data_IF_095588753661
#
_entry.id   IF_095588753661
#
_cell.length_a   1.000
_cell.length_b   1.000
_cell.length_c   1.000
_cell.angle_alpha   90.00
_cell.angle_beta   90.00
_cell.angle_gamma   90.00
#
_symmetry.space_group_name_H-M   'P 1'
#
loop_
_entity.id
_entity.type
_entity.pdbx_description
1 polymer ?
#
# COMPACT_ATOMS: atom_id res chain seq x y z
N UNK A 1 28.04 45.11 5.08
CA UNK A 1 28.20 43.74 5.52
C UNK A 1 26.76 43.87 5.75
N UNK A 2 26.49 42.27 5.01
CA UNK A 2 25.45 41.71 5.00
C UNK A 2 25.71 40.46 5.14
N UNK A 3 25.48 39.60 6.13
CA UNK A 3 25.16 37.92 5.97
C UNK A 3 23.72 38.35 5.94
N UNK A 4 22.97 37.13 5.52
CA UNK A 4 22.44 35.80 6.19
C UNK A 4 22.08 35.10 4.78
N UNK A 5 22.75 33.81 4.68
CA UNK A 5 22.73 32.42 4.89
C UNK A 5 21.22 31.97 4.22
N UNK A 6 21.17 32.03 3.01
CA UNK A 6 19.97 31.31 2.17
C UNK A 6 19.89 29.34 2.94
N UNK A 7 18.48 30.02 3.52
CA UNK A 7 17.36 28.89 3.87
C UNK A 7 17.64 27.43 3.00
N UNK A 8 18.39 26.90 3.15
CA UNK A 8 18.04 24.95 2.28
C UNK A 8 16.86 24.56 2.93
N UNK A 9 15.83 25.04 1.57
CA UNK A 9 14.47 24.61 1.55
C UNK A 9 14.84 22.83 1.38
N UNK A 10 15.23 21.73 2.33
CA UNK A 10 14.83 20.92 2.45
C UNK A 10 13.52 20.55 2.61
N UNK A 11 12.98 19.73 1.39
CA UNK A 11 11.23 19.16 1.61
C UNK A 11 11.32 18.77 2.60
N UNK A 12 9.93 19.11 3.43
CA UNK A 12 9.30 18.64 4.27
C UNK A 12 9.48 17.00 4.59
N UNK A 13 10.20 16.54 5.58
CA UNK A 13 10.26 14.69 5.42
C UNK A 13 8.07 14.61 5.74
N UNK A 14 7.99 13.55 4.83
CA UNK A 14 6.61 13.25 5.09
C UNK A 14 6.37 12.95 6.53
N UNK A 15 5.01 13.22 6.77
CA UNK A 15 4.29 12.38 8.19
C UNK A 15 4.89 10.88 8.36
N UNK A 16 5.17 10.02 9.47
CA UNK A 16 6.03 8.77 10.25
C UNK A 16 4.45 7.43 8.93
N UNK A 17 3.30 8.00 8.95
CA UNK A 17 2.40 7.20 8.48
C UNK A 17 1.20 8.13 7.55
N UNK A 18 1.45 7.89 6.83
CA UNK A 18 0.15 8.69 5.54
C UNK A 18 0.29 7.32 4.58
N UNK A 19 -0.87 7.66 3.91
CA UNK A 19 -1.08 6.47 2.72
C UNK A 19 -0.98 7.69 1.68
N UNK A 20 0.00 7.29 0.64
CA UNK A 20 0.24 7.88 -0.37
C UNK A 20 -0.29 7.45 -1.73
N UNK A 21 -0.94 7.47 -2.64
CA UNK A 21 -0.92 6.94 -3.80
C UNK A 21 -1.54 7.43 -5.08
N UNK A 22 -1.74 6.70 -6.00
CA UNK A 22 -1.99 7.62 -7.65
C UNK A 22 -3.83 7.25 -7.37
N UNK A 23 -4.65 8.61 -7.15
CA UNK A 23 -5.67 7.92 -6.74
C UNK A 23 -6.55 9.30 -8.10
N UNK A 24 -7.67 9.31 -7.47
CA UNK A 24 -8.44 10.36 -8.38
C UNK A 24 -9.44 11.16 -7.17
N UNK A 25 -10.86 11.63 -7.33
CA UNK A 25 -11.63 11.92 -6.58
C UNK A 25 -12.31 10.44 -6.12
N UNK A 26 -12.32 9.72 -7.65
CA UNK A 26 -13.69 8.05 -6.65
C UNK A 26 -12.88 7.34 -6.57
N UNK A 27 -11.40 6.77 -7.12
CA UNK A 27 -10.34 6.05 -7.34
C UNK A 27 -9.42 5.95 -6.54
N UNK A 28 -9.02 5.01 -6.24
CA UNK A 28 -7.34 4.61 -6.00
C UNK A 28 -6.65 3.86 -6.28
N UNK A 29 -5.06 3.85 -6.53
CA UNK A 29 -4.56 2.35 -7.33
C UNK A 29 -4.21 1.96 -6.16
N UNK A 30 -4.02 0.53 -6.34
CA UNK A 30 -3.17 -0.58 -5.38
C UNK A 30 -2.78 -1.76 -6.73
N UNK A 31 -0.99 -1.80 -5.74
CA UNK A 31 -0.28 -2.60 -6.45
C UNK A 31 -0.63 -4.25 -5.94
N UNK A 32 -0.29 -5.17 -6.38
CA UNK A 32 -0.12 -7.14 -6.30
C UNK A 32 0.27 -7.39 -7.51
N UNK A 33 1.40 -8.40 -7.17
CA UNK A 33 1.77 -9.46 -7.78
C UNK A 33 1.76 -10.51 -7.86
N UNK A 34 1.60 -11.55 -8.66
CA UNK A 34 0.78 -12.90 -8.85
C UNK A 34 1.78 -13.44 -9.94
N UNK A 35 1.75 -15.21 -9.89
CA UNK A 35 2.10 -15.90 -10.75
C UNK A 35 1.32 -15.81 -12.18
N UNK A 36 1.42 -15.62 -13.49
CA UNK A 36 0.88 -15.91 -15.29
C UNK A 36 -0.28 -16.38 -14.89
N UNK A 37 -0.20 -16.82 -14.23
CA UNK A 37 -2.25 -17.93 -14.65
C UNK A 37 -2.97 -17.25 -13.72
N UNK A 38 -2.83 -16.27 -13.33
CA UNK A 38 -3.32 -15.38 -12.60
C UNK A 38 -3.59 -14.03 -12.86
N UNK A 39 -1.98 -13.01 -13.09
CA UNK A 39 -2.00 -11.96 -13.10
C UNK A 39 -2.31 -11.78 -14.93
N UNK A 40 -1.94 -12.10 -16.06
CA UNK A 40 -2.09 -11.73 -17.13
C UNK A 40 -3.97 -12.40 -17.36
N UNK A 41 -4.64 -12.53 -17.16
CA UNK A 41 -6.13 -13.26 -17.39
C UNK A 41 -6.54 -11.87 -16.17
N UNK A 42 -6.65 -11.75 -15.41
CA UNK A 42 -6.74 -10.46 -14.40
C UNK A 42 -6.60 -9.34 -15.08
N UNK A 43 -5.52 -8.67 -15.65
CA UNK A 43 -5.10 -7.43 -16.68
C UNK A 43 -5.68 -7.50 -18.00
N UNK A 44 -5.91 -8.81 -18.52
CA UNK A 44 -6.74 -8.84 -19.79
C UNK A 44 -8.03 -8.35 -19.73
N UNK A 45 -8.65 -9.16 -18.96
CA UNK A 45 -10.15 -9.10 -18.59
C UNK A 45 -10.62 -7.95 -17.73
N UNK A 46 -9.64 -7.17 -17.00
CA UNK A 46 -10.31 -6.35 -16.01
C UNK A 46 -10.59 -6.72 -14.90
N UNK A 47 -10.48 -7.95 -14.60
CA UNK A 47 -11.25 -8.30 -13.34
C UNK A 47 -10.72 -9.38 -12.83
N UNK A 48 -10.38 -9.96 -11.11
CA UNK A 48 -9.63 -11.24 -11.04
C UNK A 48 -10.72 -12.48 -11.60
N UNK A 49 -9.96 -13.75 -11.94
CA UNK A 49 -10.16 -15.23 -12.53
C UNK A 49 -11.11 -15.97 -11.44
N UNK A 50 -11.68 -16.89 -11.81
CA UNK A 50 -12.42 -17.98 -10.78
C UNK A 50 -10.82 -18.46 -10.01
N UNK A 51 -10.08 -18.66 -10.67
CA UNK A 51 -8.75 -19.41 -10.09
C UNK A 51 -8.42 -18.37 -8.56
N UNK A 52 -8.54 -17.09 -8.78
CA UNK A 52 -8.39 -15.87 -7.87
C UNK A 52 -9.13 -16.54 -6.44
N UNK A 53 -8.31 -16.83 -5.29
CA UNK A 53 -8.74 -17.24 -4.35
C UNK A 53 -9.85 -15.96 -2.99
N UNK A 54 -10.96 -15.67 -3.73
CA UNK A 54 -11.65 -15.14 -2.60
C UNK A 54 -11.68 -15.25 -1.22
N UNK A 55 -11.73 -16.29 -0.69
CA UNK A 55 -11.43 -16.35 0.78
C UNK A 55 -10.16 -16.68 1.30
N UNK A 56 -8.93 -16.40 0.55
CA UNK A 56 -7.75 -16.36 1.14
C UNK A 56 -7.36 -14.45 1.29
N UNK A 57 -7.23 -14.16 2.65
CA UNK A 57 -6.68 -12.82 2.62
C UNK A 57 -5.52 -12.38 1.47
N UNK A 58 -5.72 -11.42 0.91
CA UNK A 58 -4.39 -10.96 -0.01
C UNK A 58 -4.31 -9.58 0.33
N UNK A 59 -3.23 -9.17 0.28
CA UNK A 59 -2.52 -7.61 0.35
C UNK A 59 -2.01 -6.98 -0.64
N UNK A 60 -2.75 -5.60 -0.41
CA UNK A 60 -2.35 -4.58 -1.07
C UNK A 60 -1.80 -3.65 -1.23
N UNK A 61 -0.98 -3.00 -1.55
CA UNK A 61 -0.55 -1.74 -1.31
C UNK A 61 -0.36 -0.59 -2.23
N UNK A 62 -1.18 0.68 -1.75
CA UNK A 62 -1.42 2.11 -2.89
C UNK A 62 0.52 2.57 -3.24
N UNK A 63 1.66 1.79 -2.48
CA UNK A 63 2.84 2.14 -3.00
C UNK A 63 3.26 1.39 -4.12
N UNK A 64 3.77 2.12 -4.68
CA UNK A 64 4.83 1.05 -5.95
C UNK A 64 5.97 0.43 -5.34
N UNK A 65 6.64 1.34 -5.26
CA UNK A 65 8.04 0.96 -4.67
C UNK A 65 8.17 -0.20 -3.28
N UNK A 66 6.68 -0.18 -2.38
CA UNK A 66 6.47 -0.92 -1.55
C UNK A 66 6.03 -2.32 -2.36
N UNK A 67 5.52 -2.23 -3.35
CA UNK A 67 5.32 -3.45 -4.04
C UNK A 67 6.79 -4.24 -4.75
N UNK A 68 7.52 -3.39 -5.55
CA UNK A 68 8.76 -3.62 -5.42
C UNK A 68 9.40 -4.40 -5.37
N UNK A 69 9.42 -3.66 -3.77
CA UNK A 69 10.65 -4.41 -3.36
C UNK A 69 9.79 -6.00 -2.49
N UNK A 70 8.56 -5.74 -2.51
CA UNK A 70 7.89 -7.06 -2.23
C UNK A 70 7.81 -8.18 -3.44
N UNK A 71 7.84 -8.04 -4.92
CA UNK A 71 7.97 -8.76 -5.49
C UNK A 71 9.24 -8.78 -6.37
N UNK A 72 10.76 -7.98 -5.42
CA UNK A 72 12.04 -7.83 -5.94
C UNK A 72 11.67 -7.27 -7.80
N UNK A 73 10.85 -6.54 -8.42
CA UNK A 73 10.36 -5.85 -9.56
C UNK A 73 9.63 -6.93 -10.43
N UNK A 74 9.18 -7.96 -10.11
CA UNK A 74 8.08 -8.72 -10.71
C UNK A 74 9.37 -10.49 -11.12
N UNK A 75 10.72 -10.39 -10.67
CA UNK A 75 11.28 -11.72 -10.61
C UNK A 75 11.64 -12.87 -9.94
N UNK A 76 10.85 -12.58 -8.53
CA UNK A 76 10.21 -13.69 -7.42
C UNK A 76 9.10 -14.92 -8.10
N UNK A 77 9.43 -15.90 -7.73
CA UNK A 77 8.54 -16.76 -8.06
C UNK A 77 7.74 -16.90 -7.68
N UNK A 78 5.96 -16.82 -8.58
CA UNK A 78 4.71 -16.83 -8.14
C UNK A 78 3.91 -15.10 -7.58
N UNK A 79 4.80 -14.43 -7.97
CA UNK A 79 5.06 -13.02 -7.84
C UNK A 79 5.62 -11.87 -9.31
N UNK A 80 5.56 -13.04 -10.39
CA UNK A 80 6.31 -12.38 -11.94
C UNK A 80 4.85 -11.15 -12.48
N UNK A 81 4.31 -11.40 -12.83
CA UNK A 81 2.98 -10.23 -12.99
C UNK A 81 2.63 -9.21 -11.94
N UNK A 82 3.35 -8.01 -11.97
CA UNK A 82 2.41 -7.14 -10.92
C UNK A 82 1.86 -6.20 -12.03
N UNK A 83 0.72 -6.29 -10.97
CA UNK A 83 -1.12 -5.30 -11.14
C UNK A 83 -0.84 -4.38 -10.44
N UNK A 84 -1.42 -2.99 -11.44
CA UNK A 84 -2.17 -1.97 -10.85
C UNK A 84 -3.51 -1.94 -10.70
N UNK A 85 -4.05 -2.08 -9.31
CA UNK A 85 -5.33 -2.16 -9.88
C UNK A 85 -6.52 -1.13 -9.28
N UNK A 86 -7.10 -0.27 -9.94
CA UNK A 86 -7.80 0.52 -9.71
C UNK A 86 -8.88 -0.03 -8.58
N UNK A 87 -9.19 0.39 -8.02
CA UNK A 87 -10.51 0.59 -6.56
C UNK A 87 -11.02 1.93 -6.12
N UNK A 88 -12.37 1.60 -6.47
CA UNK A 88 -13.55 2.72 -5.69
C UNK A 88 -12.49 3.26 -3.97
N UNK A 89 -12.90 4.19 -4.42
CA UNK A 89 -12.28 5.33 -2.87
C UNK A 89 -13.25 4.90 -1.74
N UNK A 90 -14.09 4.49 -2.00
CA UNK A 90 -15.15 4.37 -0.82
C UNK A 90 -14.63 2.69 -0.06
N UNK A 91 -14.97 2.44 -1.20
CA UNK A 91 -13.84 1.32 -1.07
C UNK A 91 -12.71 0.58 -0.39
N UNK A 92 -11.73 1.14 -0.11
CA UNK A 92 -10.74 1.56 0.53
C UNK A 92 -11.10 2.26 1.89
N UNK A 93 -12.18 3.11 1.67
CA UNK A 93 -12.16 4.14 3.23
C UNK A 93 -13.11 3.21 3.87
N UNK A 94 -14.07 2.04 3.38
CA UNK A 94 -14.41 0.93 4.23
C UNK A 94 -13.82 0.06 4.67
N UNK A 95 -12.74 -0.42 3.97
CA UNK A 95 -11.58 -1.51 4.41
C UNK A 95 -10.83 -0.84 5.29
N UNK A 96 -10.44 0.63 5.71
CA UNK A 96 -9.68 1.14 6.35
C UNK A 96 -10.43 1.10 7.76
N UNK A 97 -12.06 1.41 7.70
CA UNK A 97 -12.73 1.83 8.58
C UNK A 97 -13.10 0.30 9.56
N UNK A 98 -13.05 -0.57 8.88
CA UNK A 98 -13.18 -1.93 9.55
C UNK A 98 -11.88 -2.77 9.29
N UNK A 99 -10.64 -2.11 9.97
CA UNK A 99 -9.21 -2.60 9.66
C UNK A 99 -9.02 -2.73 11.24
N UNK A 100 -8.43 -3.58 12.01
CA UNK A 100 -7.54 -3.99 12.48
C UNK A 100 -6.10 -3.32 12.62
N UNK A 101 -5.27 -3.49 13.62
CA UNK A 101 -3.68 -3.45 13.47
C UNK A 101 -3.17 -4.90 13.29
N UNK A 102 -2.73 -5.10 12.18
CA UNK A 102 -1.57 -6.39 12.26
C UNK A 102 -1.07 -7.34 13.29
N UNK A 103 -1.13 -6.33 14.55
CA UNK A 103 0.02 -6.40 15.57
C UNK A 103 -0.64 -5.92 16.62
N UNK A 104 -0.42 -6.41 18.08
CA UNK A 104 -0.21 -5.67 18.87
C UNK A 104 0.26 -4.81 19.56
N UNK A 105 -0.33 -3.54 19.73
CA UNK A 105 0.49 -2.04 19.82
C UNK A 105 -0.23 -1.63 21.50
N UNK A 106 1.01 -1.25 22.24
CA UNK A 106 0.55 -1.14 24.14
C UNK A 106 0.54 0.36 23.80
N UNK A 107 -0.99 0.40 24.72
CA UNK A 107 -1.53 1.72 24.66
C UNK A 107 -2.60 2.03 23.43
N UNK A 108 -2.58 1.72 22.40
CA UNK A 108 -3.60 1.55 21.62
C UNK A 108 -5.07 0.63 21.46
N UNK A 109 -4.24 -0.90 22.14
CA UNK A 109 -5.06 -1.84 22.51
C UNK A 109 -5.30 -1.58 24.07
N UNK A 110 -6.19 -2.43 24.56
CA UNK A 110 -6.49 -2.45 25.99
C UNK A 110 -5.52 -3.50 26.49
N UNK A 111 -5.01 -4.65 25.96
CA UNK A 111 -4.65 -5.60 26.25
C UNK A 111 -4.94 -6.74 25.13
N UNK A 112 -3.90 -8.18 25.15
CA UNK A 112 -3.32 -8.57 23.79
C UNK A 112 -4.59 -9.83 23.38
N UNK A 113 -5.47 -10.22 24.49
CA UNK A 113 -6.48 -11.07 24.54
C UNK A 113 -7.54 -10.36 23.50
N UNK A 114 -7.91 -8.91 23.99
CA UNK A 114 -8.95 -7.71 23.33
C UNK A 114 -8.44 -7.68 21.94
N UNK A 115 -7.09 -7.06 21.64
CA UNK A 115 -6.88 -7.35 20.24
C UNK A 115 -6.34 -8.28 19.67
N UNK A 116 -6.47 -9.70 20.06
CA UNK A 116 -6.86 -10.76 19.57
C UNK A 116 -7.73 -11.25 19.07
N UNK A 117 -8.96 -10.68 19.97
CA UNK A 117 -10.53 -10.57 19.22
C UNK A 117 -11.41 -9.96 18.27
N UNK A 118 -10.67 -9.00 18.05
CA UNK A 118 -11.21 -7.69 17.07
C UNK A 118 -10.07 -8.76 16.18
N UNK A 119 -8.80 -9.38 16.31
CA UNK A 119 -8.20 -9.14 15.11
C UNK A 119 -8.82 -10.64 14.25
N UNK A 120 -9.58 -11.18 15.16
CA UNK A 120 -10.17 -12.36 14.23
C UNK A 120 -11.32 -11.97 13.84
N UNK A 121 -12.27 -10.98 13.86
CA UNK A 121 -13.18 -10.65 13.08
C UNK A 121 -13.27 -9.56 11.99
N UNK A 122 -12.10 -8.67 12.40
CA UNK A 122 -11.91 -7.83 11.26
C UNK A 122 -11.32 -8.42 9.48
N UNK A 123 -12.66 -8.11 9.24
CA UNK A 123 -12.24 -8.30 7.63
C UNK A 123 -11.04 -7.41 6.66
N UNK A 124 -10.54 -6.50 7.17
CA UNK A 124 -9.08 -5.69 7.05
C UNK A 124 -8.32 -5.99 8.20
N UNK A 125 -6.69 -5.83 7.97
CA UNK A 125 -5.73 -5.67 8.53
C UNK A 125 -4.66 -4.86 8.11
N UNK A 126 -4.40 -3.62 8.85
CA UNK A 126 -3.09 -2.92 8.64
C UNK A 126 -1.70 -2.77 9.55
N UNK A 127 -0.95 -2.81 8.07
CA UNK A 127 0.26 -3.21 8.69
C UNK A 127 0.85 -1.67 8.38
N UNK A 128 2.13 -1.03 9.07
CA UNK A 128 2.47 0.21 8.35
C UNK A 128 4.11 -0.38 8.20
N UNK A 129 4.76 -0.76 7.09
CA UNK A 129 5.80 -1.63 7.03
C UNK A 129 6.95 -0.23 6.22
N UNK A 130 8.35 0.09 6.60
CA UNK A 130 8.66 1.10 5.95
C UNK A 130 9.07 1.34 4.72
N UNK A 131 8.61 2.54 3.96
CA UNK A 131 8.46 3.09 2.54
C UNK A 131 10.35 2.83 1.77
N UNK A 132 10.62 2.63 0.55
CA UNK A 132 11.42 2.51 0.03
C UNK A 132 11.83 3.51 -1.35
N UNK A 133 13.41 3.95 -1.17
CA UNK A 133 13.45 4.44 -1.85
C UNK A 133 13.47 3.58 -3.52
N UNK A 134 14.49 3.87 -4.62
CA UNK A 134 14.67 3.54 -6.23
C UNK A 134 15.70 2.35 -5.47
N UNK A 135 16.43 2.43 -5.05
CA UNK A 135 16.81 1.25 -4.65
C UNK A 135 16.70 0.40 -3.51
N UNK A 136 15.57 0.44 -3.43
CA UNK A 136 14.57 -0.14 -2.19
C UNK A 136 15.44 -0.31 -0.92
N UNK A 137 15.86 0.61 -0.56
CA UNK A 137 16.67 1.18 1.18
C UNK A 137 14.90 1.42 1.59
N UNK A 138 15.14 0.94 2.93
CA UNK A 138 14.11 1.71 4.00
C UNK A 138 14.31 3.22 3.56
N UNK A 139 13.09 3.68 3.76
CA UNK A 139 12.85 5.02 4.58
C UNK A 139 12.23 5.43 5.38
N UNK A 140 12.61 7.00 6.37
CA UNK A 140 12.28 6.87 8.14
C UNK A 140 10.82 6.66 8.03
N UNK A 141 10.03 6.67 7.09
CA UNK A 141 8.58 6.67 6.97
C UNK A 141 7.78 5.69 6.43
N UNK A 142 6.36 5.75 6.75
CA UNK A 142 5.87 4.02 6.43
C UNK A 142 4.60 4.30 5.61
N UNK A 143 4.68 2.83 4.84
CA UNK A 143 3.55 2.74 3.73
C UNK A 143 2.69 1.69 4.06
N UNK A 144 1.15 1.77 3.42
CA UNK A 144 0.32 1.17 3.85
C UNK A 144 0.54 -0.42 3.33
N UNK A 145 0.12 -1.57 4.33
CA UNK A 145 0.17 -2.58 3.66
C UNK A 145 -1.33 -3.07 4.09
N UNK A 146 -2.16 -3.18 3.27
CA UNK A 146 -3.51 -3.18 3.94
C UNK A 146 -4.03 -4.73 3.10
N UNK A 147 -3.98 -5.40 4.11
CA UNK A 147 -4.41 -6.85 4.33
C UNK A 147 -6.16 -6.99 3.83
N UNK A 148 -7.21 -8.11 3.44
CA UNK A 148 -8.16 -7.94 3.54
C UNK A 148 -8.72 -9.65 2.68
N UNK A 149 -10.02 -9.50 3.89
CA UNK A 149 -10.00 -10.85 4.21
C UNK A 149 -11.89 -11.33 4.13
N UNK A 150 -12.43 -12.55 4.62
CA UNK A 150 -13.38 -12.96 4.32
C UNK A 150 -14.56 -11.52 3.27
N UNK A 151 -15.23 -10.71 4.21
CA UNK A 151 -16.45 -10.11 3.51
C UNK A 151 -15.44 -9.11 2.45
N UNK A 152 -14.09 -8.25 2.92
CA UNK A 152 -13.24 -7.62 2.27
C UNK A 152 -12.84 -7.90 1.01
N UNK A 153 -12.38 -9.42 0.80
CA UNK A 153 -11.76 -9.71 0.30
C UNK A 153 -12.71 -9.55 -1.38
N UNK A 154 -14.13 -10.39 -0.74
CA UNK A 154 -15.17 -10.40 -1.94
C UNK A 154 -15.35 -9.45 -2.60
N UNK A 155 -15.26 -8.17 -1.91
CA UNK A 155 -15.70 -6.95 -2.00
C UNK A 155 -14.51 -6.55 -3.11
N UNK A 156 -14.04 -6.49 -2.30
CA UNK A 156 -12.57 -6.11 -3.07
C UNK A 156 -12.36 -6.53 -4.84
N UNK A 157 -12.64 -8.07 -4.63
CA UNK A 157 -12.73 -8.38 -6.10
C UNK A 157 -14.10 -8.44 -7.40
N UNK A 158 -15.24 -8.16 -6.57
CA UNK A 158 -16.37 -8.68 -7.14
C UNK A 158 -16.82 -6.77 -7.36
N UNK A 159 -16.61 -6.36 -6.22
CA UNK A 159 -17.68 -4.72 -6.16
C UNK A 159 -16.68 -3.45 -6.29
N UNK A 160 -15.78 -3.63 -5.53
CA UNK A 160 -14.78 -2.35 -5.88
C UNK A 160 -13.73 -2.17 -6.96
N UNK A 161 -13.45 -3.39 -7.81
CA UNK A 161 -12.39 -3.02 -8.66
C UNK A 161 -12.92 -2.41 -9.57
N UNK A 162 -12.57 -1.15 -10.28
CA UNK A 162 -13.31 -0.59 -11.04
C UNK A 162 -11.66 -1.29 -12.59
N UNK A 163 -10.66 -1.38 -12.60
CA UNK A 163 -10.08 -1.74 -13.41
C UNK A 163 -8.36 -2.50 -13.32
N UNK A 164 -8.29 -3.14 -13.91
CA UNK A 164 -6.84 -4.01 -13.67
C UNK A 164 -5.63 -3.55 -14.53
N UNK A 165 -4.99 -3.39 -15.05
CA UNK A 165 -3.97 -3.92 -15.56
C UNK A 165 -2.68 -4.11 -15.19
N UNK A 166 -1.38 -5.12 -16.32
CA UNK A 166 -0.65 -5.32 -16.32
C UNK A 166 0.60 -4.15 -16.05
N UNK A 167 1.43 -3.86 -15.12
CA UNK A 167 2.13 -3.30 -14.90
C UNK A 167 3.71 -3.81 -14.80
N UNK A 168 3.58 -4.35 -15.04
CA UNK A 168 5.11 -5.36 -15.33
C UNK A 168 5.98 -4.93 -16.21
N UNK A 169 5.51 -4.52 -17.51
CA UNK A 169 6.44 -3.28 -18.49
C UNK A 169 6.96 -1.94 -17.71
N UNK A 170 6.32 -1.60 -17.08
CA UNK A 170 6.71 -0.81 -16.03
C UNK A 170 7.70 -0.68 -14.93
N UNK A 171 7.30 -1.74 -14.39
CA UNK A 171 8.44 -2.05 -13.14
C UNK A 171 9.12 -2.28 -14.04
N UNK A 172 9.49 -3.01 -14.84
CA UNK A 172 10.67 -3.35 -15.35
C UNK A 172 11.57 -2.77 -15.93
N UNK A 173 11.21 -1.37 -16.85
CA UNK A 173 12.01 0.04 -17.04
C UNK A 173 12.30 0.80 -16.23
N UNK A 174 11.61 0.63 -14.81
CA UNK A 174 12.19 1.42 -13.98
C UNK A 174 13.44 0.84 -13.49
N UNK A 175 13.36 -0.55 -13.10
CA UNK A 175 14.09 -0.63 -12.60
C UNK A 175 15.58 -1.40 -13.51
N UNK A 176 15.53 -1.18 -14.81
CA UNK A 176 16.84 -1.14 -15.80
C UNK A 176 17.42 -0.17 -15.91
N UNK A 177 16.43 1.28 -15.22
CA UNK A 177 17.03 2.24 -15.16
C UNK A 177 17.76 2.61 -14.03
N UNK A 178 16.84 2.00 -13.05
CA UNK A 178 18.20 1.74 -11.72
C UNK A 178 19.27 1.23 -11.99
N UNK A 179 19.18 0.45 -12.25
CA UNK A 179 20.61 -0.60 -12.61
C UNK A 179 21.59 0.06 -13.56
N UNK A 180 21.05 0.94 -14.46
CA UNK A 180 21.71 1.44 -15.53
C UNK A 180 22.43 2.83 -15.00
N UNK A 181 22.02 3.13 -13.73
CA UNK A 181 22.72 4.60 -13.14
C UNK A 181 21.74 5.33 -13.46
N UNK A 182 20.60 5.35 -13.89
CA UNK A 182 19.75 6.58 -14.62
C UNK A 182 19.09 7.19 -13.48
N UNK A 183 19.06 7.72 -12.06
CA UNK A 183 18.42 7.85 -11.48
C UNK A 183 17.16 8.99 -11.64
N UNK A 184 17.39 10.01 -12.49
CA UNK A 184 16.54 10.90 -12.58
C UNK A 184 15.13 10.37 -13.66
N UNK A 185 15.82 9.50 -14.88
CA UNK A 185 14.95 8.86 -15.52
C UNK A 185 14.14 7.57 -14.66
N UNK A 186 14.56 6.58 -13.97
CA UNK A 186 13.54 5.97 -12.90
C UNK A 186 12.77 6.51 -12.35
N UNK A 187 13.36 7.96 -11.12
CA UNK A 187 12.48 9.14 -10.26
C UNK A 187 10.94 9.02 -11.50
N UNK A 188 11.52 9.95 -12.83
CA UNK A 188 10.53 10.22 -13.79
C UNK A 188 9.25 9.26 -14.18
N UNK A 189 9.60 7.94 -14.31
CA UNK A 189 8.59 7.07 -14.50
C UNK A 189 7.77 6.29 -13.08
N UNK A 190 8.56 7.07 -12.37
CA UNK A 190 7.63 6.47 -11.13
C UNK A 190 5.92 6.93 -11.11
N UNK A 191 4.74 6.21 -10.49
CA UNK A 191 3.29 6.82 -10.14
C UNK A 191 3.70 7.94 -8.92
N UNK A 192 3.33 8.84 -9.56
CA UNK A 192 2.88 10.35 -8.72
C UNK A 192 1.79 10.00 -8.04
N UNK A 193 2.17 9.51 -6.82
CA UNK A 193 2.14 9.05 -5.71
C UNK A 193 1.67 10.44 -4.43
N UNK A 194 0.57 11.03 -4.32
CA UNK A 194 0.38 11.97 -3.80
C UNK A 194 -0.34 11.85 -2.04
N UNK A 195 -0.62 12.55 -0.81
CA UNK A 195 -1.27 12.11 0.12
C UNK A 195 -2.81 12.08 0.25
N UNK A 196 -3.23 10.62 0.56
CA UNK A 196 -4.86 10.25 0.66
C UNK A 196 -5.47 10.53 1.64
N UNK A 197 -6.57 11.62 1.62
CA UNK A 197 -6.78 12.16 3.15
C UNK A 197 -7.68 11.19 3.20
N UNK A 198 -7.15 9.63 4.42
CA UNK A 198 -8.21 8.90 5.02
C UNK A 198 -7.60 8.45 6.04
N UNK A 199 -8.50 8.37 7.60
CA UNK A 199 -8.06 7.72 8.33
C UNK A 199 -8.08 5.99 7.93
N UNK A 200 -7.06 5.78 8.76
CA UNK A 200 -6.99 4.54 9.40
C UNK A 200 -5.90 3.67 10.70
N UNK A 201 -6.31 2.78 11.17
CA UNK A 201 -5.36 2.52 12.65
C UNK A 201 -3.94 2.83 12.07
N UNK A 202 -3.64 3.47 13.05
CA UNK A 202 -2.28 4.00 13.77
C UNK A 202 -1.24 3.15 14.65
N UNK A 203 -0.41 2.94 14.89
CA UNK A 203 0.42 2.54 15.93
C UNK A 203 1.16 2.83 16.93
N UNK A 204 0.12 4.84 16.92
CA UNK A 204 0.38 5.49 18.12
C UNK A 204 -0.46 5.88 19.06
N UNK A 205 -0.44 6.05 20.50
CA UNK A 205 -1.14 6.25 20.82
C UNK A 205 -2.38 7.60 20.65
N UNK A 206 -3.50 7.63 20.58
CA UNK A 206 -4.35 8.68 20.49
C UNK A 206 -3.70 9.83 21.88
N UNK A 207 -3.07 10.87 21.55
CA UNK A 207 -2.94 12.19 22.39
C UNK A 207 -4.01 12.26 23.38
N UNK A 208 -5.15 12.05 23.25
CA UNK A 208 -6.23 12.02 24.22
C UNK A 208 -6.14 11.73 25.52
N UNK A 209 -5.66 12.25 26.83
CA UNK A 209 -5.03 11.79 28.28
C UNK A 209 -6.79 11.32 28.39
N UNK A 210 -6.13 9.59 29.08
CA UNK A 210 -7.12 9.35 30.08
C UNK A 210 -7.56 9.64 30.86
N UNK A 211 -9.42 9.35 31.01
CA UNK A 211 -9.77 10.10 31.75
C UNK A 211 -9.51 9.97 33.14
N UNK A 212 -8.86 10.85 34.12
CA UNK A 212 -7.88 10.27 35.08
C UNK A 212 -8.81 9.02 36.18
N UNK A 213 -7.77 8.66 36.50
CA UNK A 213 -7.24 7.99 37.45
C UNK A 213 -7.03 8.59 38.89
#
# INVERSE_FOLDING_TARGET
>A
MSPILGRMNTPPVPPRHEIRALHTATTVTVYQAYRPAIGLPAARDGRFPAEWKRDRMTWIKPSFLWMMYRCGWGTKEGQEVVLAVEISRSGLEWALAHAELSHYVRGVHPDQASWQRSLRTAPARVQWDPERDLDLNPLPYRSLQLGLSGEASRRYADEWTVSVRDVTPLAREVHAAVRAGERERAAALLPVETPLDLAAPRPVRDGSPAPGM
#
